data_IF_802247764636
#
_entry.id   IF_802247764636
#
_cell.length_a   1.000
_cell.length_b   1.000
_cell.length_c   1.000
_cell.angle_alpha   90.00
_cell.angle_beta   90.00
_cell.angle_gamma   90.00
#
_symmetry.space_group_name_H-M   'P 1'
#
loop_
_entity.id
_entity.type
_entity.pdbx_description
1 polymer ?
#
# COMPACT_ATOMS: atom_id res chain seq x y z
N UNK A 1 29.28 21.60 38.68
CA UNK A 1 29.39 21.50 37.03
C UNK A 1 28.91 19.58 36.70
N UNK A 2 27.82 20.34 36.54
CA UNK A 2 26.85 18.46 35.91
C UNK A 2 27.38 18.62 34.31
N UNK A 3 28.07 17.49 34.27
CA UNK A 3 28.07 16.76 33.00
C UNK A 3 27.12 15.97 32.48
N UNK A 4 26.15 17.23 31.59
CA UNK A 4 25.38 16.32 30.75
C UNK A 4 25.55 15.30 29.98
N UNK A 5 25.58 14.12 30.26
CA UNK A 5 25.45 12.94 29.34
C UNK A 5 24.60 12.99 27.96
N UNK A 6 25.20 13.84 27.58
CA UNK A 6 24.51 13.86 25.81
C UNK A 6 24.52 12.48 25.29
N UNK A 7 23.23 11.96 25.52
CA UNK A 7 23.21 10.45 24.98
C UNK A 7 22.40 10.53 24.12
N UNK A 8 23.04 10.61 22.15
CA UNK A 8 22.51 10.11 21.65
C UNK A 8 22.00 8.75 21.05
N UNK A 9 21.33 8.62 21.18
CA UNK A 9 20.91 7.45 20.52
C UNK A 9 20.74 7.17 19.56
N UNK A 10 21.85 6.43 19.27
CA UNK A 10 21.91 6.04 17.50
C UNK A 10 20.88 4.98 16.97
N UNK A 11 20.03 5.18 15.86
CA UNK A 11 19.24 4.40 15.40
C UNK A 11 20.03 3.67 14.12
N UNK A 12 19.79 2.50 14.32
CA UNK A 12 20.25 1.76 12.71
C UNK A 12 19.18 0.86 12.20
N UNK A 13 18.65 1.69 10.98
CA UNK A 13 17.43 1.57 10.24
C UNK A 13 17.89 -0.32 9.18
N UNK A 14 17.37 -1.65 9.70
CA UNK A 14 18.29 -2.65 8.74
C UNK A 14 16.49 -2.94 7.81
N UNK A 15 16.90 -2.61 6.46
CA UNK A 15 16.07 -3.00 5.61
C UNK A 15 16.38 -4.53 5.49
N UNK A 16 14.69 -4.96 5.53
CA UNK A 16 14.72 -6.64 5.34
C UNK A 16 13.82 -6.55 4.05
N UNK A 17 14.62 -6.75 3.19
CA UNK A 17 14.32 -7.70 1.84
C UNK A 17 13.75 -8.74 1.62
N UNK A 18 12.54 -9.06 0.83
CA UNK A 18 12.38 -10.69 0.58
C UNK A 18 13.38 -10.93 -0.79
N UNK A 19 13.42 -12.09 -0.60
CA UNK A 19 14.65 -12.74 -1.92
C UNK A 19 14.48 -13.84 -2.42
N UNK A 20 13.25 -13.97 -2.29
CA UNK A 20 12.40 -15.44 -3.14
C UNK A 20 11.53 -15.10 -4.45
N UNK A 21 11.73 -15.70 -5.23
CA UNK A 21 10.87 -15.69 -6.53
C UNK A 21 9.63 -15.31 -5.99
N UNK A 22 8.84 -13.94 -7.33
CA UNK A 22 7.52 -13.43 -6.88
C UNK A 22 6.81 -13.48 -8.77
N UNK A 23 5.99 -14.65 -8.83
CA UNK A 23 5.41 -14.56 -10.06
C UNK A 23 3.92 -14.32 -9.78
N UNK A 24 3.78 -13.36 -10.71
CA UNK A 24 2.63 -12.58 -11.14
C UNK A 24 1.31 -13.80 -11.80
N UNK A 25 0.04 -13.61 -11.13
CA UNK A 25 -0.65 -14.25 -12.02
C UNK A 25 -1.68 -13.75 -13.11
N UNK A 26 -2.65 -14.75 -13.72
CA UNK A 26 -3.91 -14.18 -14.71
C UNK A 26 -4.71 -13.43 -13.40
N UNK A 27 -4.91 -13.94 -12.37
CA UNK A 27 -5.74 -13.75 -11.62
C UNK A 27 -5.72 -12.04 -10.68
N UNK A 28 -4.59 -11.39 -11.32
CA UNK A 28 -4.29 -10.27 -10.69
C UNK A 28 -4.59 -9.43 -12.05
N UNK A 29 -4.61 -9.69 -13.01
CA UNK A 29 -4.94 -9.05 -14.27
C UNK A 29 -6.68 -8.85 -14.38
N UNK A 30 -7.00 -10.36 -14.29
CA UNK A 30 -8.33 -10.17 -14.25
C UNK A 30 -9.54 -9.81 -13.10
N UNK A 31 -9.01 -9.87 -11.69
CA UNK A 31 -9.69 -9.05 -10.47
C UNK A 31 -9.49 -7.38 -10.30
N UNK A 32 -8.44 -7.05 -11.06
CA UNK A 32 -8.07 -5.51 -11.06
C UNK A 32 -8.49 -4.57 -12.14
N UNK A 33 -8.85 -3.68 -11.85
CA UNK A 33 -9.36 -2.41 -13.02
C UNK A 33 -8.36 -1.85 -13.76
N UNK A 34 -8.85 -1.28 -14.56
CA UNK A 34 -7.84 -0.74 -15.85
C UNK A 34 -6.74 0.27 -14.92
N UNK A 35 -6.69 1.03 -14.61
CA UNK A 35 -6.82 2.11 -14.09
C UNK A 35 -6.57 2.14 -12.49
N UNK A 36 -4.76 1.63 -12.16
CA UNK A 36 -4.63 1.30 -10.88
C UNK A 36 -3.40 2.01 -10.37
N UNK A 37 -2.83 2.27 -9.10
CA UNK A 37 -1.95 2.80 -8.85
C UNK A 37 -1.41 1.57 -7.47
N UNK A 38 0.63 1.40 -7.64
CA UNK A 38 0.60 0.36 -7.35
C UNK A 38 1.73 0.87 -5.66
N UNK A 39 1.30 -0.07 -4.88
CA UNK A 39 2.25 0.23 -4.21
C UNK A 39 2.94 -1.15 -3.33
N UNK A 40 3.97 -0.92 -2.22
CA UNK A 40 4.40 -2.00 -1.60
C UNK A 40 4.88 -1.43 -0.09
N UNK A 41 5.19 -2.62 0.58
CA UNK A 41 6.17 -2.27 2.28
C UNK A 41 7.69 -2.09 1.78
N UNK A 42 8.94 -2.05 2.44
CA UNK A 42 9.92 -2.50 2.12
C UNK A 42 10.34 -3.78 1.24
N UNK A 43 9.71 -4.62 2.07
CA UNK A 43 9.78 -5.97 1.66
C UNK A 43 9.98 -6.57 0.94
N UNK A 44 8.62 -5.87 -0.18
CA UNK A 44 8.84 -6.55 -1.62
C UNK A 44 8.58 -5.56 -2.35
N UNK A 45 9.35 -4.09 -2.45
CA UNK A 45 9.98 -3.14 -3.12
C UNK A 45 10.44 -3.67 -4.41
N UNK A 46 11.59 -3.91 -4.68
CA UNK A 46 12.45 -4.51 -5.90
C UNK A 46 11.36 -5.25 -6.47
N UNK A 47 10.64 -5.54 -6.69
CA UNK A 47 9.11 -6.21 -7.37
C UNK A 47 8.46 -5.30 -8.30
N UNK A 48 8.18 -4.09 -7.32
CA UNK A 48 7.64 -3.04 -8.08
C UNK A 48 7.29 -3.17 -9.37
N UNK A 49 9.03 -3.08 -10.48
CA UNK A 49 9.21 -2.67 -11.05
C UNK A 49 8.42 -3.94 -12.24
N UNK A 50 8.87 -4.75 -11.43
CA UNK A 50 7.97 -5.87 -12.45
C UNK A 50 6.57 -6.36 -12.58
N UNK A 51 6.25 -5.88 -11.43
CA UNK A 51 4.25 -5.62 -11.28
C UNK A 51 3.93 -4.87 -12.30
N UNK A 52 4.66 -3.74 -12.43
CA UNK A 52 3.98 -2.34 -13.00
C UNK A 52 4.22 -3.26 -14.57
N UNK A 53 5.48 -3.74 -15.43
CA UNK A 53 5.82 -4.08 -16.32
C UNK A 53 4.20 -5.17 -17.03
N UNK A 54 4.18 -6.49 -15.85
CA UNK A 54 2.84 -7.37 -15.69
C UNK A 54 1.44 -6.85 -16.51
N UNK A 55 1.53 -5.97 -15.52
CA UNK A 55 0.17 -5.35 -15.51
C UNK A 55 -0.03 -4.03 -16.70
N UNK A 56 0.77 -3.91 -17.50
CA UNK A 56 1.27 -2.54 -18.36
C UNK A 56 0.94 -3.38 -19.43
N UNK A 57 1.70 -4.88 -19.80
CA UNK A 57 1.87 -5.79 -20.76
C UNK A 57 0.29 -6.46 -20.56
N UNK A 58 -0.43 -6.34 -19.97
CA UNK A 58 -1.81 -6.62 -19.91
C UNK A 58 -2.71 -5.79 -20.33
N UNK A 59 -2.40 -4.48 -20.82
CA UNK A 59 -3.47 -3.02 -21.18
C UNK A 59 -3.82 -2.03 -20.22
N UNK A 60 -3.28 -2.70 -18.92
CA UNK A 60 -3.43 -1.31 -17.33
C UNK A 60 -2.86 -0.23 -17.62
N UNK A 61 -3.26 1.01 -17.13
CA UNK A 61 -2.39 2.08 -17.13
C UNK A 61 -2.47 1.94 -15.61
N UNK A 62 -0.99 2.08 -15.44
CA UNK A 62 -0.17 1.50 -13.96
C UNK A 62 0.20 3.34 -13.90
N UNK A 63 0.47 3.54 -11.93
CA UNK A 63 1.15 4.46 -11.51
C UNK A 63 1.39 3.92 -10.62
N UNK A 64 2.36 4.46 -10.16
CA UNK A 64 3.75 4.14 -9.07
C UNK A 64 3.24 5.31 -7.82
N UNK A 65 2.65 4.72 -6.56
CA UNK A 65 2.46 5.66 -5.26
C UNK A 65 3.78 6.50 -5.04
N UNK A 66 2.95 7.54 -5.08
CA UNK A 66 4.20 8.79 -4.46
C UNK A 66 4.24 9.00 -2.82
N UNK A 67 5.26 8.33 -1.85
CA UNK A 67 5.53 8.34 -0.93
C UNK A 67 5.69 9.86 -0.28
N UNK A 68 5.07 10.66 0.73
CA UNK A 68 5.72 11.82 1.24
C UNK A 68 7.01 11.85 2.23
N UNK A 69 6.46 10.14 2.53
CA UNK A 69 7.84 10.25 4.21
C UNK A 69 8.74 8.85 3.64
N UNK A 70 8.03 7.97 2.46
CA UNK A 70 9.33 7.10 1.75
C UNK A 70 10.29 7.29 1.38
N UNK A 71 11.42 6.10 1.11
CA UNK A 71 12.77 6.74 0.65
C UNK A 71 12.49 6.56 -0.88
N UNK A 72 11.67 5.35 -1.16
CA UNK A 72 11.52 4.95 -2.57
C UNK A 72 10.08 5.09 -2.99
N UNK A 73 10.23 5.58 -4.22
CA UNK A 73 8.79 5.31 -5.08
C UNK A 73 8.16 4.04 -4.95
N UNK A 74 7.22 4.21 -4.60
CA UNK A 74 5.90 3.19 -4.43
C UNK A 74 6.10 2.51 -3.40
N UNK A 75 7.24 3.11 -1.96
CA UNK A 75 7.16 2.29 -0.49
C UNK A 75 5.90 3.27 -0.13
N UNK A 76 4.96 2.36 0.81
CA UNK A 76 4.02 2.48 1.81
C UNK A 76 4.61 2.40 3.10
N UNK A 77 4.44 3.66 4.13
CA UNK A 77 4.84 3.02 5.34
C UNK A 77 3.41 3.26 5.95
N UNK A 78 3.68 2.89 7.22
CA UNK A 78 2.76 2.18 8.03
C UNK A 78 1.85 3.85 8.78
N UNK A 79 2.55 5.17 8.87
CA UNK A 79 1.99 6.31 8.78
C UNK A 79 1.58 6.66 7.93
N UNK A 80 1.22 6.44 6.88
CA UNK A 80 1.66 7.18 5.55
C UNK A 80 0.00 7.18 4.99
N UNK A 81 -0.85 7.76 5.77
CA UNK A 81 -1.95 7.61 5.56
C UNK A 81 -2.77 8.92 4.89
N UNK A 82 -2.06 8.86 3.57
CA UNK A 82 -2.45 9.75 2.77
C UNK A 82 -4.04 9.64 1.88
N UNK A 83 -4.46 10.73 2.13
CA UNK A 83 -6.04 10.93 0.77
C UNK A 83 -5.04 11.23 -0.47
N UNK A 84 -5.21 10.59 -1.15
CA UNK A 84 -4.96 11.01 -2.59
C UNK A 84 -5.68 11.95 -2.92
N UNK A 85 -5.96 13.34 -2.58
CA UNK A 85 -6.62 14.36 -3.07
C UNK A 85 -6.84 14.33 -4.55
N UNK A 86 -7.29 14.78 -5.28
CA UNK A 86 -7.11 15.37 -6.85
C UNK A 86 -6.14 16.71 -7.12
N UNK A 87 -6.74 17.38 -5.64
CA UNK A 87 -5.90 18.71 -5.53
C UNK A 87 -4.29 18.57 -4.45
N UNK A 88 -3.66 17.56 -4.83
CA UNK A 88 -2.48 17.46 -5.06
C UNK A 88 -1.66 18.24 -5.60
N UNK A 89 -1.03 19.82 -5.19
CA UNK A 89 -0.44 20.52 -6.34
C UNK A 89 0.88 20.10 -7.05
N UNK A 90 1.16 18.55 -6.49
CA UNK A 90 2.25 17.97 -7.42
C UNK A 90 2.07 17.02 -8.34
N UNK A 91 0.74 17.48 -8.85
CA UNK A 91 0.64 16.52 -10.13
C UNK A 91 -0.20 17.07 -11.24
N UNK A 92 -0.28 18.25 -11.62
CA UNK A 92 -0.85 19.12 -12.35
C UNK A 92 -1.52 18.58 -13.98
N UNK A 93 -1.58 17.29 -13.60
CA UNK A 93 -1.99 16.36 -14.65
C UNK A 93 -2.81 15.68 -14.60
N UNK A 94 -4.17 15.59 -15.29
CA UNK A 94 -5.31 14.62 -15.91
C UNK A 94 -5.34 13.31 -15.46
N UNK A 95 -4.40 12.66 -15.02
CA UNK A 95 -3.99 11.48 -14.78
C UNK A 95 -4.01 10.72 -13.91
N UNK A 96 -4.24 11.68 -12.58
CA UNK A 96 -4.79 11.21 -11.18
C UNK A 96 -6.11 10.30 -11.25
N UNK A 97 -6.56 9.91 -12.16
CA UNK A 97 -8.06 9.60 -12.16
C UNK A 97 -7.34 7.78 -12.08
N UNK A 98 -7.36 7.17 -10.99
CA UNK A 98 -7.36 5.91 -11.07
C UNK A 98 -8.22 5.01 -10.41
N UNK A 99 -8.59 4.03 -10.21
CA UNK A 99 -10.24 3.31 -10.20
C UNK A 99 -9.73 2.48 -8.56
N UNK A 100 -8.74 2.25 -8.18
CA UNK A 100 -7.88 1.04 -7.26
C UNK A 100 -6.65 1.03 -6.70
N UNK A 101 -6.45 0.78 -5.54
CA UNK A 101 -4.85 0.28 -5.11
C UNK A 101 -4.48 -1.28 -5.68
N UNK A 102 -3.17 -1.19 -5.96
CA UNK A 102 -2.51 -3.05 -5.78
C UNK A 102 -1.73 -2.70 -5.20
N UNK A 103 -1.59 -3.52 -3.93
CA UNK A 103 -0.57 -3.00 -2.81
C UNK A 103 0.13 -5.01 -2.90
N UNK A 104 1.47 -4.47 -3.18
CA UNK A 104 2.59 -6.15 -3.28
C UNK A 104 2.72 -6.35 -2.13
N UNK A 105 2.17 -7.31 -1.42
CA UNK A 105 3.13 -7.72 0.04
C UNK A 105 2.29 -8.59 0.55
N UNK A 106 2.56 -9.01 1.95
CA UNK A 106 1.37 -9.67 2.86
C UNK A 106 1.11 -8.91 4.19
N UNK A 107 0.07 -9.13 4.76
CA UNK A 107 -0.65 -8.87 5.44
C UNK A 107 -1.48 -7.81 4.89
N UNK A 108 -2.14 -7.53 6.05
CA UNK A 108 -3.73 -6.60 5.89
C UNK A 108 -3.68 -4.98 6.38
N UNK A 109 -2.39 -4.65 7.44
CA UNK A 109 -2.25 -3.70 7.65
C UNK A 109 -2.22 -2.51 6.92
N UNK A 110 -1.37 -2.09 6.12
CA UNK A 110 -1.49 -1.13 5.20
C UNK A 110 -2.27 -0.94 4.11
N UNK A 111 -2.72 -2.21 3.34
CA UNK A 111 -4.07 -1.85 2.61
C UNK A 111 -5.19 -1.72 2.85
N UNK A 112 -5.30 -2.07 4.31
CA UNK A 112 -6.57 -1.45 5.26
C UNK A 112 -6.40 0.12 5.27
N UNK A 113 -5.12 0.63 5.82
CA UNK A 113 -5.05 1.92 5.81
C UNK A 113 -4.96 2.79 4.48
N UNK A 114 -4.84 2.19 3.48
CA UNK A 114 -5.29 2.92 2.38
C UNK A 114 -6.72 2.92 1.76
N UNK A 115 -7.55 1.56 2.16
CA UNK A 115 -8.69 1.47 2.07
C UNK A 115 -10.04 2.65 2.59
N UNK A 116 -9.30 2.66 4.30
CA UNK A 116 -9.36 3.49 4.92
C UNK A 116 -9.45 5.32 4.52
N UNK A 117 -8.54 5.85 3.94
CA UNK A 117 -8.44 6.86 3.76
C UNK A 117 -8.90 7.77 2.48
N UNK A 118 -8.70 6.58 1.54
CA UNK A 118 -8.84 6.70 0.17
C UNK A 118 -10.57 6.26 0.16
N UNK A 119 -10.98 5.77 0.23
CA UNK A 119 -12.63 4.93 0.29
C UNK A 119 -12.41 3.85 -1.30
N UNK A 120 -11.34 3.58 -2.09
CA UNK A 120 -11.03 2.82 -2.99
C UNK A 120 -10.85 1.57 -2.90
N UNK A 121 -11.07 0.86 -3.49
CA UNK A 121 -10.74 -0.71 -3.59
C UNK A 121 -9.28 -0.87 -3.47
N UNK A 122 -8.84 -2.02 -2.55
CA UNK A 122 -7.58 -2.23 -2.32
C UNK A 122 -7.25 -3.93 -2.74
N UNK A 123 -6.58 -4.03 -3.80
CA UNK A 123 -6.27 -5.50 -4.31
C UNK A 123 -4.93 -5.93 -3.90
N UNK A 124 -4.81 -6.44 -2.64
CA UNK A 124 -3.55 -6.63 -1.86
C UNK A 124 -3.31 -8.84 -2.80
N UNK A 125 -1.85 -8.54 -3.42
CA UNK A 125 -1.14 -9.59 -3.96
C UNK A 125 -0.40 -10.19 -2.57
N UNK A 126 -0.45 -11.22 -2.76
CA UNK A 126 0.56 -12.12 -1.56
C UNK A 126 1.51 -12.13 -2.38
N UNK A 127 2.71 -12.09 -2.45
CA UNK A 127 3.91 -13.00 -3.06
C UNK A 127 4.01 -14.37 -3.14
N UNK A 128 4.53 -15.13 -1.54
CA UNK A 128 4.44 -15.92 -1.03
C UNK A 128 3.45 -16.95 -1.81
N UNK A 129 2.16 -16.55 -1.74
CA UNK A 129 0.75 -17.68 -2.49
C UNK A 129 0.43 -17.21 -3.80
N UNK A 130 0.69 -16.69 -4.46
CA UNK A 130 0.36 -15.77 -5.98
C UNK A 130 -1.35 -15.21 -5.45
N UNK A 131 -1.58 -15.18 -4.62
CA UNK A 131 -3.23 -14.71 -4.44
C UNK A 131 -3.31 -13.61 -4.32
N UNK A 132 -5.03 -13.21 -4.93
CA UNK A 132 -5.48 -11.98 -4.64
C UNK A 132 -6.22 -11.63 -3.84
N UNK A 133 -6.12 -10.51 -2.52
CA UNK A 133 -7.81 -10.37 -1.87
C UNK A 133 -7.85 -8.89 -1.79
N UNK A 134 -9.50 -8.57 -2.08
CA UNK A 134 -9.77 -7.75 -2.89
C UNK A 134 -10.66 -7.22 -0.89
N UNK A 135 -9.98 -6.02 -0.92
CA UNK A 135 -10.29 -4.88 0.09
C UNK A 135 -11.55 -3.44 -0.18
N UNK A 136 -12.85 -4.20 -0.51
CA UNK A 136 -13.58 -2.79 -0.95
C UNK A 136 -14.05 -1.85 0.61
N UNK A 137 -15.48 -1.01 0.40
CA UNK A 137 -15.89 -0.45 1.17
C UNK A 137 -16.71 -1.46 1.86
N UNK A 138 -17.43 -2.59 1.49
CA UNK A 138 -17.89 -3.52 2.96
C UNK A 138 -17.31 -4.47 3.77
N UNK A 139 -15.58 -4.69 3.39
CA UNK A 139 -15.03 -5.24 4.04
C UNK A 139 -14.42 -3.77 5.49
N UNK A 140 -15.02 -2.05 4.73
CA UNK A 140 -14.48 -1.32 6.13
C UNK A 140 -15.70 -1.14 6.62
N UNK A 141 -16.61 -1.16 6.21
CA UNK A 141 -18.30 -1.02 7.17
C UNK A 141 -17.66 -2.12 8.32
N UNK A 142 -17.18 -3.45 7.77
CA UNK A 142 -17.27 -4.47 8.65
C UNK A 142 -16.01 -4.64 9.69
N UNK A 143 -15.05 -3.92 9.83
CA UNK A 143 -13.85 -3.33 10.25
C UNK A 143 -14.57 -1.85 11.74
N UNK A 144 -14.91 -1.05 11.04
CA UNK A 144 -16.03 -0.13 11.54
C UNK A 144 -16.77 -0.77 12.87
N UNK A 145 -17.62 -1.88 12.12
CA UNK A 145 -18.72 -2.51 13.51
C UNK A 145 -17.97 -3.38 14.44
N UNK A 146 -17.19 -3.77 14.34
CA UNK A 146 -15.60 -4.81 14.65
C UNK A 146 -15.43 -3.90 15.80
N UNK A 147 -14.74 -2.50 15.38
CA UNK A 147 -14.56 -1.59 16.53
C UNK A 147 -15.34 -1.16 17.09
N UNK A 148 -16.13 -0.99 16.48
CA UNK A 148 -17.60 -0.57 17.95
C UNK A 148 -18.11 -0.97 18.87
N UNK A 149 -18.61 -2.57 18.08
CA UNK A 149 -18.78 -3.56 19.47
C UNK A 149 -17.97 -3.90 20.40
N UNK A 150 -16.22 -3.76 20.05
CA UNK A 150 -15.63 -3.86 21.41
C UNK A 150 -15.75 -2.74 21.98
N UNK A 151 -15.79 -1.65 21.59
CA UNK A 151 -16.07 -0.04 22.33
C UNK A 151 -17.39 -0.51 23.43
N UNK A 152 -18.41 -0.92 22.73
CA UNK A 152 -19.59 -1.24 23.65
C UNK A 152 -19.44 -1.94 24.65
N UNK A 153 -18.74 -3.14 24.60
CA UNK A 153 -17.99 -4.05 25.49
C UNK A 153 -17.39 -3.67 27.50
N UNK A 154 -16.67 -1.98 26.61
CA UNK A 154 -16.28 -1.46 28.15
C UNK A 154 -17.09 -0.33 28.92
N UNK A 155 -18.16 0.22 28.24
CA UNK A 155 -19.16 0.82 28.68
C UNK A 155 -20.12 0.30 29.61
#
# INVERSE_FOLDING_TARGET
>A
MGAGLNTYMKSLFIEVKYTGKVKFTQELIDKTPKRVVICSNIQYLDYLPQLQKFLEDAGKVVQVFESRHGQYPGQILGCDVFKITEDSKETHDSKNVFDAFVYLGDGLFHPTALLYRNEKPVFMYCPRGGTVKELDLNYLESLKKKKMGRLSKFI
#
